data_IF_291364338369
#
_entry.id   IF_291364338369
#
_cell.length_a   1.000
_cell.length_b   1.000
_cell.length_c   1.000
_cell.angle_alpha   90.00
_cell.angle_beta   90.00
_cell.angle_gamma   90.00
#
_symmetry.space_group_name_H-M   'P 1'
#
loop_
_entity.id
_entity.type
_entity.pdbx_description
1 polymer ?
#
# COMPACT_ATOMS: atom_id res chain seq x y z
N UNK A 1 17.41 -9.59 6.44
CA UNK A 1 16.10 -9.88 6.00
C UNK A 1 15.19 -9.18 6.95
N UNK A 2 15.71 -9.71 8.49
CA UNK A 2 14.10 -9.61 9.50
C UNK A 2 14.01 -7.75 9.69
N UNK A 3 14.92 -7.25 9.99
CA UNK A 3 14.82 -5.70 10.25
C UNK A 3 14.43 -5.16 8.98
N UNK A 4 13.61 -5.06 7.99
CA UNK A 4 12.87 -4.49 7.26
C UNK A 4 11.53 -4.57 7.27
N UNK A 5 11.00 -3.31 7.12
CA UNK A 5 9.81 -3.15 7.69
C UNK A 5 8.68 -3.64 6.91
N UNK A 6 7.74 -3.50 7.00
CA UNK A 6 6.37 -4.11 6.16
C UNK A 6 5.53 -3.20 5.55
N UNK A 7 6.02 -2.60 4.10
CA UNK A 7 5.33 -1.37 3.93
C UNK A 7 3.66 -1.73 4.00
N UNK A 8 2.85 -0.54 3.96
CA UNK A 8 1.46 -0.40 3.86
C UNK A 8 1.00 0.75 2.72
N UNK A 9 0.15 0.59 1.47
CA UNK A 9 -0.69 1.74 0.96
C UNK A 9 -1.57 1.74 1.13
N UNK A 10 -2.07 2.84 1.14
CA UNK A 10 -3.73 2.93 0.82
C UNK A 10 -4.21 4.44 -0.02
N UNK A 11 -4.93 4.48 -0.58
CA UNK A 11 -5.50 5.70 -1.18
C UNK A 11 -5.89 6.96 -0.60
N UNK A 12 -5.90 6.56 0.70
CA UNK A 12 -6.22 7.78 2.09
C UNK A 12 -5.84 7.10 3.08
N UNK A 13 -6.79 7.41 3.95
CA UNK A 13 -6.55 7.06 5.84
C UNK A 13 -7.57 5.68 5.86
N UNK A 14 -8.28 5.11 4.97
CA UNK A 14 -9.14 4.16 5.19
C UNK A 14 -8.44 2.91 5.50
N UNK A 15 -7.27 2.65 4.69
CA UNK A 15 -6.24 1.29 5.13
C UNK A 15 -5.41 2.03 6.66
N UNK A 16 -5.92 2.34 7.53
CA UNK A 16 -5.39 2.49 8.67
C UNK A 16 -6.46 1.49 9.56
N UNK A 17 -7.44 1.18 9.31
CA UNK A 17 -8.31 -0.37 9.60
C UNK A 17 -7.10 -1.39 9.52
N UNK A 18 -6.51 -1.59 8.52
CA UNK A 18 -5.87 -2.76 7.77
C UNK A 18 -4.45 -2.39 8.74
N UNK A 19 -3.76 -1.79 8.74
CA UNK A 19 -2.53 -0.88 9.63
C UNK A 19 -2.66 -1.63 11.07
N UNK A 20 -3.61 -1.24 11.72
CA UNK A 20 -4.22 -1.77 12.86
C UNK A 20 -4.08 -2.86 13.26
N UNK A 21 -5.07 -3.86 12.38
CA UNK A 21 -5.17 -5.61 12.49
C UNK A 21 -3.58 -5.73 12.07
N UNK A 22 -2.59 -5.44 11.46
CA UNK A 22 -1.15 -5.63 11.10
C UNK A 22 -0.46 -6.09 12.06
N UNK A 23 -0.80 -4.35 12.75
CA UNK A 23 0.49 -3.98 14.08
C UNK A 23 -0.17 -4.96 15.22
N UNK A 24 -1.93 -5.56 15.46
CA UNK A 24 -2.33 -6.52 16.67
C UNK A 24 -1.63 -7.76 16.05
N UNK A 25 -1.56 -8.81 15.05
CA UNK A 25 -1.37 -9.71 14.70
C UNK A 25 0.70 -9.89 14.42
N UNK A 26 1.08 -8.70 14.25
CA UNK A 26 2.30 -8.41 14.13
C UNK A 26 2.61 -7.31 15.19
N UNK A 27 2.98 -7.98 16.08
CA UNK A 27 3.49 -6.94 17.15
C UNK A 27 4.86 -6.14 17.23
N UNK A 28 6.11 -7.41 16.55
CA UNK A 28 7.19 -7.06 16.70
C UNK A 28 8.07 -6.74 14.96
N UNK A 29 6.72 -6.39 14.16
CA UNK A 29 7.30 -5.52 12.74
C UNK A 29 7.11 -4.21 12.97
N UNK A 30 8.17 -4.19 12.26
CA UNK A 30 8.65 -2.57 11.89
C UNK A 30 7.48 -1.98 11.13
N UNK A 31 6.18 -1.46 10.97
CA UNK A 31 5.63 -0.66 9.98
C UNK A 31 5.43 0.74 8.98
N UNK A 32 5.81 0.80 7.69
CA UNK A 32 5.94 1.89 6.60
C UNK A 32 4.36 2.51 6.30
N UNK A 33 3.56 3.00 6.41
CA UNK A 33 2.20 3.87 5.59
C UNK A 33 2.30 4.84 5.03
N UNK A 34 1.60 4.33 3.90
CA UNK A 34 1.97 5.65 2.95
C UNK A 34 -0.18 5.80 2.16
N UNK A 35 -0.17 6.19 2.93
CA UNK A 35 -1.43 7.32 2.71
C UNK A 35 -1.31 8.10 1.27
N UNK A 36 -2.20 8.09 0.34
CA UNK A 36 -1.74 8.76 -0.95
C UNK A 36 -3.46 10.01 -1.16
N UNK A 37 -3.33 10.50 0.13
CA UNK A 37 -4.84 11.71 0.36
C UNK A 37 -4.52 12.66 -0.84
N UNK A 38 -3.14 12.91 -1.92
CA UNK A 38 -3.35 14.12 -2.53
C UNK A 38 -3.87 13.72 -3.75
N UNK A 39 -4.26 12.31 -3.82
CA UNK A 39 -5.32 11.54 -5.05
C UNK A 39 -6.20 11.05 -4.84
N UNK A 40 -6.78 11.25 -3.61
CA UNK A 40 -7.91 10.60 -3.39
C UNK A 40 -9.29 11.56 -4.00
N UNK A 41 -10.24 10.66 -3.93
CA UNK A 41 -10.46 9.37 -3.81
C UNK A 41 -10.42 8.11 -5.27
N UNK A 42 -10.05 7.13 -4.78
CA UNK A 42 -9.38 6.81 -6.13
C UNK A 42 -10.58 5.89 -7.04
N UNK A 43 -11.61 5.46 -6.39
CA UNK A 43 -12.81 4.65 -7.07
C UNK A 43 -13.37 5.64 -8.11
N UNK A 44 -13.27 7.03 -8.09
CA UNK A 44 -13.64 7.62 -9.53
C UNK A 44 -12.31 8.06 -10.42
N UNK A 45 -11.51 7.08 -10.42
CA UNK A 45 -10.83 7.30 -11.77
C UNK A 45 -10.24 6.08 -12.39
N UNK A 46 -10.03 6.14 -13.71
CA UNK A 46 -9.62 4.79 -14.72
C UNK A 46 -8.91 4.25 -13.86
N UNK A 47 -9.01 3.03 -14.52
CA UNK A 47 -8.27 1.46 -14.29
C UNK A 47 -6.50 1.77 -14.55
N UNK A 48 -6.50 2.42 -15.71
CA UNK A 48 -5.08 2.94 -16.02
C UNK A 48 -4.22 4.18 -14.95
N UNK A 49 -5.27 5.12 -14.61
CA UNK A 49 -4.44 6.07 -13.84
C UNK A 49 -4.46 5.12 -12.24
N UNK A 50 -5.00 4.65 -11.92
CA UNK A 50 -5.34 4.00 -10.42
C UNK A 50 -3.68 3.03 -10.36
N UNK A 51 -3.64 2.39 -11.88
CA UNK A 51 -2.38 1.41 -11.87
C UNK A 51 -1.13 2.33 -11.82
N UNK A 52 -0.96 3.44 -12.67
CA UNK A 52 0.03 4.28 -12.08
C UNK A 52 0.10 5.13 -10.94
N UNK A 53 -0.80 5.00 -10.24
CA UNK A 53 -0.86 5.59 -8.87
C UNK A 53 -0.23 4.20 -7.80
N UNK A 54 -0.87 3.33 -7.75
CA UNK A 54 -0.41 1.96 -6.96
C UNK A 54 0.84 1.41 -7.53
N UNK A 55 1.72 1.76 -8.77
CA UNK A 55 3.03 1.34 -9.04
C UNK A 55 3.75 2.37 -8.33
N UNK A 56 3.46 3.90 -8.77
CA UNK A 56 4.25 5.06 -8.00
C UNK A 56 4.36 4.65 -6.03
N UNK A 57 2.99 4.18 -5.58
CA UNK A 57 3.32 4.09 -3.80
C UNK A 57 4.08 2.79 -4.08
N UNK A 58 3.97 1.73 -4.62
CA UNK A 58 5.01 0.82 -4.29
C UNK A 58 6.26 0.55 -4.50
N UNK A 59 6.64 1.81 -5.75
CA UNK A 59 8.02 1.76 -6.23
C UNK A 59 8.60 2.64 -5.18
N UNK A 60 7.96 3.89 -4.24
CA UNK A 60 8.20 4.91 -2.91
C UNK A 60 8.93 4.27 -1.93
N UNK A 61 7.76 2.97 -1.73
CA UNK A 61 7.88 1.83 -0.35
C UNK A 61 8.98 0.77 -1.06
N UNK A 62 9.06 0.67 -2.08
CA UNK A 62 10.42 -0.37 -2.27
C UNK A 62 11.81 0.31 -2.52
N UNK A 63 11.78 1.74 -2.42
CA UNK A 63 12.62 2.20 -2.40
C UNK A 63 13.46 2.74 -1.08
N UNK A 64 12.35 2.43 0.08
CA UNK A 64 12.58 2.88 1.40
C UNK A 64 13.58 1.43 2.15
N UNK A 65 13.18 0.48 1.16
CA UNK A 65 13.60 -0.81 1.71
C UNK A 65 12.53 -1.77 2.39
N UNK A 66 11.55 -1.69 2.14
CA UNK A 66 10.93 -2.46 2.68
C UNK A 66 10.70 -4.32 2.47
N UNK A 67 10.75 -4.82 3.47
CA UNK A 67 10.30 -6.75 2.62
C UNK A 67 9.50 -6.90 2.09
N UNK A 68 8.00 -6.77 2.56
CA UNK A 68 6.76 -7.21 2.37
C UNK A 68 5.98 -6.07 2.01
N UNK A 69 5.43 -5.79 0.58
CA UNK A 69 3.95 -5.17 0.34
C UNK A 69 2.80 -5.12 0.77
N UNK A 70 1.96 -4.94 1.55
CA UNK A 70 0.22 -5.26 1.46
C UNK A 70 -0.07 -3.78 1.08
N UNK A 71 -0.97 -3.87 0.02
CA UNK A 71 -2.27 -2.69 -0.68
C UNK A 71 -3.47 -3.00 0.13
N UNK A 72 -3.70 -1.80 0.76
CA UNK A 72 -4.66 -1.84 1.71
C UNK A 72 -6.24 -1.24 1.24
N UNK A 73 -5.99 -0.74 -0.10
CA UNK A 73 -6.87 0.07 -0.58
C UNK A 73 -8.01 -1.44 -1.42
N UNK A 74 -8.72 -1.59 -1.41
CA UNK A 74 -9.50 -2.69 -2.06
C UNK A 74 -9.63 -1.96 -3.54
N UNK A 75 -9.68 -1.37 -3.80
CA UNK A 75 -9.66 -0.40 -5.34
C UNK A 75 -8.41 -0.62 -5.94
N UNK A 76 -7.28 -0.32 -4.76
CA UNK A 76 -5.91 -0.52 -5.72
C UNK A 76 -5.71 -2.38 -6.23
N UNK A 77 -6.04 -2.79 -5.00
CA UNK A 77 -5.83 -4.54 -5.38
C UNK A 77 -6.84 -5.10 -6.36
N UNK A 78 -7.87 -4.74 -6.23
CA UNK A 78 -8.56 -5.14 -7.78
C UNK A 78 -8.36 -4.99 -8.99
N UNK A 79 -7.63 -3.99 -9.02
CA UNK A 79 -7.12 -2.96 -10.35
C UNK A 79 -5.73 -3.57 -10.57
N UNK A 80 -4.67 -3.26 -9.79
CA UNK A 80 -3.48 -3.16 -9.77
C UNK A 80 -2.29 -4.35 -9.34
N UNK A 81 -3.18 -5.27 -8.44
CA UNK A 81 -2.07 -6.27 -8.03
C UNK A 81 -1.89 -7.45 -9.06
N UNK A 82 -2.38 -7.79 -10.27
CA UNK A 82 -1.41 -8.82 -10.73
C UNK A 82 -0.31 -7.80 -11.32
N UNK A 83 -0.10 -6.23 -11.44
CA UNK A 83 1.08 -5.71 -12.00
C UNK A 83 2.11 -5.33 -10.71
N UNK A 84 1.67 -5.72 -9.30
CA UNK A 84 2.81 -5.34 -8.11
C UNK A 84 2.91 -6.89 -7.83
N UNK A 85 2.54 -7.87 -8.29
CA UNK A 85 3.21 -9.37 -8.29
C UNK A 85 4.18 -9.62 -9.17
N UNK A 86 4.64 -8.75 -9.86
CA UNK A 86 5.73 -9.01 -11.43
C UNK A 86 6.91 -8.30 -10.33
#
# INVERSE_FOLDING_TARGET
MRTRAIGIFDSGVGGLTVLKEVARLLPSEDILYLGDTARVPYGTRSERTILKYSLKNAAFLLRLGIKLLVVACNTSSAVSLPALQR
#
